data_IF_554072938360
#
_entry.id   IF_554072938360
#
_cell.length_a   1.000
_cell.length_b   1.000
_cell.length_c   1.000
_cell.angle_alpha   90.00
_cell.angle_beta   90.00
_cell.angle_gamma   90.00
#
_symmetry.space_group_name_H-M   'P 1'
#
loop_
_entity.id
_entity.type
_entity.pdbx_description
1 polymer ?
#
# COMPACT_ATOMS: atom_id res chain seq x y z
N UNK A 1 -6.54 16.86 12.40
CA UNK A 1 -7.64 17.26 11.40
C UNK A 1 -7.45 16.46 10.53
N UNK A 2 -8.80 16.14 9.53
CA UNK A 2 -8.65 15.34 8.05
C UNK A 2 -7.82 15.72 6.64
N UNK A 3 -6.89 16.92 6.89
CA UNK A 3 -6.96 18.20 6.07
C UNK A 3 -7.92 17.88 4.48
N UNK A 4 -9.07 18.38 5.22
CA UNK A 4 -10.37 18.15 4.21
C UNK A 4 -10.04 19.37 2.71
N UNK A 5 -9.15 20.61 3.45
CA UNK A 5 -8.96 21.37 2.29
C UNK A 5 -7.97 21.22 1.15
N UNK A 6 -6.76 20.56 1.62
CA UNK A 6 -5.55 19.71 0.99
C UNK A 6 -5.90 19.16 0.13
N UNK A 7 -6.60 17.52 0.70
CA UNK A 7 -7.09 16.73 0.17
C UNK A 7 -7.85 16.89 -1.49
N UNK A 8 -9.07 18.00 -0.64
CA UNK A 8 -10.04 18.66 -1.97
C UNK A 8 -9.34 19.15 -2.89
N UNK A 9 -8.18 19.97 -2.48
CA UNK A 9 -7.22 20.96 -3.23
C UNK A 9 -6.59 19.62 -4.80
N UNK A 10 -6.37 18.56 -4.16
CA UNK A 10 -5.26 17.83 -4.48
C UNK A 10 -6.19 16.78 -6.06
N UNK A 11 -7.52 16.64 -5.14
CA UNK A 11 -8.82 15.92 -6.13
C UNK A 11 -8.85 16.41 -7.16
N UNK A 12 -9.38 18.31 -6.90
CA UNK A 12 -10.05 18.87 -8.16
C UNK A 12 -8.60 19.85 -9.00
N UNK A 13 -7.49 19.23 -8.90
CA UNK A 13 -6.78 19.65 -9.68
C UNK A 13 -5.88 18.42 -10.33
N UNK A 14 -6.04 17.43 -9.85
CA UNK A 14 -5.62 16.18 -10.29
C UNK A 14 -6.34 15.06 -10.57
N UNK A 15 -7.16 15.05 -10.25
CA UNK A 15 -8.34 14.21 -10.97
C UNK A 15 -8.78 13.12 -11.99
N UNK A 16 -8.14 13.89 -13.05
CA UNK A 16 -8.10 13.21 -14.52
C UNK A 16 -6.57 13.14 -14.72
N UNK A 17 -6.12 13.11 -13.75
CA UNK A 17 -3.86 12.25 -14.11
C UNK A 17 -4.44 10.70 -14.41
N UNK A 18 -3.92 10.09 -15.17
CA UNK A 18 -3.43 9.03 -15.45
C UNK A 18 -2.30 8.64 -13.87
N UNK A 19 -2.65 7.24 -13.36
CA UNK A 19 -2.74 6.57 -11.93
C UNK A 19 -1.26 7.30 -11.57
N UNK A 20 -0.49 6.72 -12.38
CA UNK A 20 1.28 6.90 -11.82
C UNK A 20 1.25 8.49 -11.55
N UNK A 21 0.94 9.29 -12.79
CA UNK A 21 1.17 11.12 -12.62
C UNK A 21 0.37 11.61 -11.85
N UNK A 22 -0.59 11.13 -11.14
CA UNK A 22 -1.41 11.56 -10.05
C UNK A 22 -0.75 11.06 -8.67
N UNK A 23 -0.38 9.81 -8.52
CA UNK A 23 0.95 9.71 -7.21
C UNK A 23 1.95 10.51 -7.62
N UNK A 24 2.39 10.90 -8.59
CA UNK A 24 3.82 11.97 -8.38
C UNK A 24 3.32 13.32 -8.19
N UNK A 25 1.94 13.58 -8.79
CA UNK A 25 1.37 14.86 -8.28
C UNK A 25 1.58 14.73 -6.34
N UNK A 26 0.74 14.00 -6.02
CA UNK A 26 0.01 13.62 -4.74
C UNK A 26 1.92 13.72 -3.85
N UNK A 27 3.02 13.25 -3.84
CA UNK A 27 3.91 13.23 -3.58
C UNK A 27 4.78 14.94 -3.91
N UNK A 28 4.45 15.46 -4.67
CA UNK A 28 4.86 16.85 -4.87
C UNK A 28 4.42 18.07 -3.79
N UNK A 29 2.41 17.80 -3.76
CA UNK A 29 2.43 18.45 -2.87
C UNK A 29 2.52 18.33 -1.82
N UNK A 30 2.82 17.14 -0.64
CA UNK A 30 3.40 16.41 0.29
C UNK A 30 5.04 17.10 0.21
N UNK A 31 5.63 16.70 -0.84
CA UNK A 31 7.19 17.38 -0.71
C UNK A 31 7.87 16.20 0.18
N UNK A 32 7.59 15.00 -0.30
CA UNK A 32 7.66 13.82 0.13
C UNK A 32 8.50 13.14 -1.44
N UNK A 33 9.77 12.69 -1.00
CA UNK A 33 10.75 11.77 -1.75
C UNK A 33 10.79 10.38 -1.47
N UNK A 34 11.48 9.79 -2.20
CA UNK A 34 11.72 8.27 -1.80
C UNK A 34 12.52 7.80 -3.40
N UNK A 35 13.41 6.81 -2.73
CA UNK A 35 14.38 5.81 -3.42
C UNK A 35 13.76 4.30 -3.01
N UNK A 36 14.34 3.51 -4.20
CA UNK A 36 13.97 2.34 -4.31
C UNK A 36 15.26 1.26 -4.45
N UNK A 37 16.07 0.37 -3.89
CA UNK A 37 17.47 0.04 -4.34
C UNK A 37 17.04 -1.69 -4.14
N UNK A 38 17.33 -2.45 -5.48
CA UNK A 38 16.77 -3.86 -5.52
C UNK A 38 16.18 -3.59 -6.89
N UNK A 39 15.60 -2.68 -7.02
CA UNK A 39 14.37 -3.45 -8.47
C UNK A 39 14.79 -3.61 -9.66
N UNK A 40 15.89 -2.95 -9.77
CA UNK A 40 17.10 -2.91 -10.87
C UNK A 40 17.14 -4.01 -11.69
N UNK A 41 17.48 -4.96 -10.35
CA UNK A 41 17.71 -6.21 -10.74
C UNK A 41 16.98 -7.54 -11.09
N UNK A 42 15.70 -6.95 -10.96
CA UNK A 42 14.53 -7.84 -11.31
C UNK A 42 14.59 -8.20 -13.18
N UNK A 43 14.01 -9.48 -13.43
CA UNK A 43 13.56 -8.95 -14.79
C UNK A 43 12.49 -8.47 -15.46
N UNK A 44 12.37 -7.34 -16.24
CA UNK A 44 11.48 -6.41 -16.66
C UNK A 44 10.23 -7.63 -16.98
N UNK A 45 10.07 -8.51 -17.42
CA UNK A 45 9.07 -9.81 -17.69
C UNK A 45 9.12 -10.81 -16.68
N UNK A 46 9.37 -11.11 -15.40
CA UNK A 46 9.39 -11.53 -15.29
C UNK A 46 8.04 -11.56 -13.98
N UNK A 47 7.63 -12.76 -13.69
CA UNK A 47 5.97 -12.76 -12.90
C UNK A 47 6.30 -12.56 -11.45
N UNK A 48 5.70 -11.65 -10.71
CA UNK A 48 6.38 -10.80 -9.18
C UNK A 48 5.26 -11.00 -8.37
N UNK A 49 5.03 -11.39 -7.25
CA UNK A 49 4.66 -11.20 -6.27
C UNK A 49 5.43 -9.97 -5.27
N UNK A 50 5.05 -9.07 -5.23
CA UNK A 50 5.99 -7.74 -4.14
C UNK A 50 5.30 -8.08 -2.77
N UNK A 51 5.48 -8.55 -1.51
CA UNK A 51 5.13 -8.84 -0.55
C UNK A 51 6.13 -8.04 0.35
N UNK A 52 5.27 -6.65 0.78
CA UNK A 52 5.94 -5.37 1.52
C UNK A 52 5.10 -5.26 3.06
N UNK A 53 6.33 -5.11 4.14
CA UNK A 53 5.76 -3.80 5.23
C UNK A 53 4.48 -2.96 4.77
N UNK A 54 4.21 -2.63 5.68
CA UNK A 54 2.89 -1.31 5.48
C UNK A 54 3.23 -0.24 6.73
N UNK A 55 4.37 0.38 6.88
CA UNK A 55 4.61 1.04 7.82
C UNK A 55 3.28 2.79 7.85
N UNK A 56 3.11 3.36 6.06
CA UNK A 56 2.08 4.50 6.32
C UNK A 56 0.97 4.12 6.28
N UNK A 57 0.94 2.68 5.64
CA UNK A 57 -0.93 2.98 5.23
C UNK A 57 -0.36 3.27 4.05
N UNK A 58 -1.63 4.32 2.93
CA UNK A 58 -1.71 4.52 1.69
C UNK A 58 -0.38 4.99 1.10
N UNK A 59 0.45 5.81 1.86
CA UNK A 59 1.53 5.79 0.79
C UNK A 59 2.42 5.23 0.72
N UNK A 60 2.67 3.87 1.59
CA UNK A 60 3.48 2.97 0.94
C UNK A 60 2.68 2.26 -0.34
N UNK A 61 2.09 2.03 -0.73
CA UNK A 61 1.16 1.24 -1.74
C UNK A 61 1.27 2.20 -3.18
N UNK A 62 1.57 3.64 -2.90
CA UNK A 62 1.57 4.21 -3.75
C UNK A 62 2.89 4.88 -4.15
N UNK A 63 4.04 4.53 -3.24
CA UNK A 63 5.65 5.09 -3.21
C UNK A 63 6.06 3.72 -3.90
N UNK A 64 5.67 2.12 -4.14
CA UNK A 64 5.42 1.00 -5.02
C UNK A 64 4.91 0.88 -6.45
N UNK A 65 3.73 1.63 -6.49
CA UNK A 65 2.73 1.50 -7.02
C UNK A 65 3.95 2.12 -8.22
N UNK A 66 4.35 3.82 -8.02
CA UNK A 66 4.95 4.18 -8.71
C UNK A 66 6.12 3.92 -9.52
N UNK A 67 6.91 3.06 -8.73
CA UNK A 67 8.39 2.44 -9.15
C UNK A 67 8.32 0.88 -10.00
N UNK A 68 7.09 0.55 -9.59
CA UNK A 68 6.94 -0.75 -9.89
C UNK A 68 6.23 -0.47 -11.99
N UNK A 69 5.41 0.50 -11.91
CA UNK A 69 4.94 1.08 -13.16
C UNK A 69 6.70 1.75 -14.34
N UNK A 70 7.16 2.30 -13.40
CA UNK A 70 8.53 2.58 -14.16
C UNK A 70 9.45 1.24 -14.52
N UNK A 71 9.34 0.25 -13.62
CA UNK A 71 10.11 -0.36 -13.74
C UNK A 71 9.56 -2.05 -15.08
N UNK A 72 8.21 -2.14 -14.80
CA UNK A 72 7.37 -2.79 -15.46
C UNK A 72 6.21 -2.60 -16.43
N UNK A 73 6.09 -1.26 -16.59
CA UNK A 73 5.36 -0.54 -17.91
C UNK A 73 3.80 -0.36 -16.53
N UNK A 74 3.51 -1.37 -16.16
CA UNK A 74 1.78 -1.22 -15.19
C UNK A 74 2.03 -2.02 -14.29
N UNK A 75 1.32 -1.94 -13.21
CA UNK A 75 1.02 -2.68 -11.76
C UNK A 75 -0.01 -2.96 -11.25
N UNK A 76 0.16 -4.11 -10.50
CA UNK A 76 -1.39 -4.06 -9.29
C UNK A 76 -1.30 -4.42 -7.83
N UNK A 77 -2.41 -3.54 -7.32
CA UNK A 77 -1.74 -3.56 -6.13
C UNK A 77 -3.06 -3.85 -5.07
N UNK A 78 -2.89 -5.18 -4.33
CA UNK A 78 -4.30 -5.42 -3.44
C UNK A 78 -4.62 -4.73 -2.61
N UNK A 79 -5.62 -4.07 -2.44
CA UNK A 79 -6.14 -2.85 -1.92
C UNK A 79 -7.69 -3.17 -1.33
N UNK A 80 -7.87 -2.68 0.22
CA UNK A 80 -9.12 -2.49 0.72
C UNK A 80 -10.52 -1.78 0.03
N UNK A 81 -11.43 -2.17 -0.95
CA UNK A 81 -12.05 -2.43 -1.13
C UNK A 81 -12.59 -0.15 -1.13
N UNK A 82 -12.86 -0.10 0.31
CA UNK A 82 -13.03 1.38 0.52
C UNK A 82 -11.91 2.34 -0.68
N UNK A 83 -10.96 1.89 -0.97
CA UNK A 83 -9.95 2.55 -1.85
C UNK A 83 -10.44 2.67 -3.32
N UNK A 84 -11.56 2.01 -3.85
CA UNK A 84 -11.88 1.75 -4.86
C UNK A 84 -12.81 3.21 -5.25
N UNK A 85 -12.92 4.35 -4.13
CA UNK A 85 -13.69 5.07 -4.59
C UNK A 85 -12.67 6.18 -4.57
N UNK A 86 -11.04 5.80 -4.74
CA UNK A 86 -10.08 7.01 -4.98
C UNK A 86 -10.27 6.99 -6.69
N UNK A 87 -11.08 6.97 -7.82
CA UNK A 87 -10.93 6.64 -9.04
C UNK A 87 -10.06 7.34 -9.89
N UNK A 88 -8.81 8.23 -9.29
CA UNK A 88 -7.63 8.26 -10.43
C UNK A 88 -6.80 6.77 -10.32
N UNK A 89 -6.90 6.29 -9.18
CA UNK A 89 -6.38 5.05 -8.55
C UNK A 89 -6.75 3.97 -9.05
N UNK A 90 -7.83 3.43 -9.41
CA UNK A 90 -8.63 2.54 -9.87
C UNK A 90 -8.39 1.43 -10.55
N UNK A 91 -7.52 1.85 -11.71
CA UNK A 91 -7.13 1.28 -12.77
C UNK A 91 -5.78 0.21 -12.04
N UNK A 92 -5.13 0.79 -10.70
CA UNK A 92 -4.11 -0.33 -10.52
C UNK A 92 -4.56 -0.98 -9.13
N UNK A 93 -5.87 -0.64 -8.39
CA UNK A 93 -6.54 -1.81 -7.64
C UNK A 93 -7.09 -3.11 -7.84
N UNK A 94 -6.89 -3.84 -6.87
CA UNK A 94 -7.40 -5.42 -6.54
C UNK A 94 -8.33 -5.16 -5.64
N UNK A 95 -9.14 -5.16 -5.34
CA UNK A 95 -10.29 -4.69 -4.43
C UNK A 95 -10.34 -6.37 -3.55
N UNK A 96 -10.10 -6.28 -2.40
CA UNK A 96 -10.42 -7.04 -1.80
C UNK A 96 -11.50 -6.33 -0.02
N UNK A 97 -12.37 -8.14 0.22
CA UNK A 97 -13.63 -7.00 0.82
C UNK A 97 -12.77 -7.98 2.56
N UNK A 98 -12.90 -6.78 3.14
CA UNK A 98 -12.42 -7.17 4.39
C UNK A 98 -13.68 -7.75 5.51
N UNK A 99 -15.22 -7.42 4.83
CA UNK A 99 -16.11 -7.46 5.92
C UNK A 99 -17.61 -7.92 4.84
N UNK A 100 -17.76 -9.18 4.94
CA UNK A 100 -19.29 -9.86 4.31
C UNK A 100 -18.28 -10.81 3.61
N UNK A 101 -19.37 -11.48 3.05
CA UNK A 101 -19.18 -12.57 1.68
C UNK A 101 -18.59 -11.13 0.27
N UNK A 102 -17.66 -12.24 -0.07
CA UNK A 102 -16.66 -11.40 -1.33
C UNK A 102 -17.66 -11.32 -2.32
N UNK A 103 -18.04 -10.34 -3.02
CA UNK A 103 -18.50 -9.93 -4.11
C UNK A 103 -17.63 -10.93 -5.38
N UNK A 104 -18.72 -12.00 -5.69
CA UNK A 104 -17.85 -13.04 -7.00
C UNK A 104 -17.52 -12.15 -8.09
N UNK A 105 -17.46 -11.22 -8.47
CA UNK A 105 -17.06 -10.12 -9.70
C UNK A 105 -15.74 -9.93 -9.30
N UNK A 106 -15.49 -9.23 -7.73
CA UNK A 106 -14.07 -8.75 -6.83
C UNK A 106 -13.25 -10.28 -7.35
N UNK A 107 -14.12 -11.27 -6.43
CA UNK A 107 -13.13 -12.62 -6.92
C UNK A 107 -12.14 -13.00 -7.84
N UNK A 108 -13.60 -13.01 -8.68
CA UNK A 108 -13.00 -13.51 -10.52
C UNK A 108 -12.23 -12.51 -10.80
N UNK A 109 -12.02 -11.03 -10.74
CA UNK A 109 -11.37 -9.87 -11.07
C UNK A 109 -10.11 -10.10 -10.26
N UNK A 110 -9.94 -10.68 -9.19
CA UNK A 110 -8.52 -10.85 -8.40
C UNK A 110 -8.12 -12.02 -8.79
N UNK A 111 -8.78 -13.08 -9.44
CA UNK A 111 -7.95 -13.93 -10.05
C UNK A 111 -7.39 -14.21 -11.08
N UNK A 112 -8.50 -13.36 -11.99
CA UNK A 112 -7.75 -12.92 -13.75
C UNK A 112 -6.61 -12.03 -13.38
N UNK A 113 -6.53 -11.53 -12.40
CA UNK A 113 -5.13 -10.10 -11.97
C UNK A 113 -4.16 -11.21 -11.51
N UNK A 114 -4.24 -11.90 -10.44
CA UNK A 114 -3.14 -12.89 -10.39
C UNK A 114 -2.82 -14.06 -10.97
N UNK A 115 -3.47 -14.43 -12.27
CA UNK A 115 -3.14 -14.81 -13.49
C UNK A 115 -2.48 -14.36 -14.30
N UNK A 116 -2.87 -13.22 -14.71
CA UNK A 116 -2.02 -12.13 -15.75
C UNK A 116 -0.59 -11.98 -15.52
N UNK A 117 0.32 -10.57 -16.82
CA UNK A 117 1.76 -11.25 -16.22
C UNK A 117 1.92 -10.15 -15.47
N UNK A 118 0.98 -8.97 -15.41
CA UNK A 118 1.48 -7.87 -14.34
C UNK A 118 1.82 -7.67 -13.38
N UNK A 119 2.95 -7.37 -12.60
CA UNK A 119 3.73 -7.62 -11.41
C UNK A 119 2.42 -7.17 -10.52
N UNK A 120 2.11 -7.80 -8.92
CA UNK A 120 0.99 -7.31 -7.77
C UNK A 120 1.99 -7.23 -6.62
N UNK A 121 1.50 -6.19 -6.21
CA UNK A 121 1.96 -5.73 -4.56
C UNK A 121 0.98 -5.93 -3.48
N UNK A 122 1.08 -6.82 -2.70
CA UNK A 122 0.24 -6.76 -1.83
C UNK A 122 0.94 -6.55 -0.20
N UNK A 123 0.34 -6.31 0.48
CA UNK A 123 0.50 -5.85 2.39
C UNK A 123 -0.11 -7.26 3.07
N UNK A 124 0.50 -8.08 3.24
CA UNK A 124 0.10 -9.63 3.91
C UNK A 124 -0.20 -8.73 5.38
N UNK A 125 0.33 -8.18 5.68
CA UNK A 125 -0.58 -7.53 7.76
C UNK A 125 -2.13 -6.95 7.59
N UNK A 126 -2.44 -6.68 6.34
CA UNK A 126 -3.69 -5.81 6.00
C UNK A 126 -3.77 -5.05 6.94
N UNK A 127 -3.07 -4.33 8.11
CA UNK A 127 -3.31 -3.24 8.20
C UNK A 127 -1.60 -2.45 8.14
N UNK A 128 -1.76 -1.02 8.29
CA UNK A 128 -0.64 -0.48 8.92
C UNK A 128 0.00 -1.19 10.05
N UNK A 129 1.53 -0.87 10.30
CA UNK A 129 2.38 -1.47 11.10
C UNK A 129 1.67 -0.93 12.55
N UNK A 130 2.00 -1.43 13.81
CA UNK A 130 1.85 -1.28 15.20
C UNK A 130 3.04 -1.29 15.87
N UNK A 131 2.78 -0.50 16.94
CA UNK A 131 4.33 -0.65 17.72
C UNK A 131 4.08 -1.58 19.21
N UNK A 132 4.72 -2.53 18.73
CA UNK A 132 4.36 -3.79 20.13
C UNK A 132 5.95 -3.80 20.73
N UNK A 133 5.55 -3.71 21.99
CA UNK A 133 7.07 -4.05 22.85
C UNK A 133 8.00 -3.01 22.78
N UNK A 134 7.51 -1.91 22.36
CA UNK A 134 8.70 -0.61 21.81
C UNK A 134 9.12 -0.54 20.57
N UNK A 135 9.05 -1.97 19.96
CA UNK A 135 9.44 -1.70 17.76
C UNK A 135 7.82 -1.39 17.53
N UNK A 136 8.31 -0.90 15.94
CA UNK A 136 7.17 -0.49 14.66
C UNK A 136 7.27 -2.10 13.90
N UNK A 137 6.65 -2.49 13.72
CA UNK A 137 6.49 -4.24 13.60
C UNK A 137 4.99 -4.42 12.97
N UNK A 138 4.91 -5.24 11.19
CA UNK A 138 3.78 -5.63 11.35
C UNK A 138 2.91 -6.12 12.09
N UNK A 139 1.37 -6.31 11.67
CA UNK A 139 0.77 -7.80 12.83
C UNK A 139 1.33 -9.10 11.77
N UNK A 140 1.12 -10.08 12.18
CA UNK A 140 1.25 -11.28 11.95
C UNK A 140 0.65 -11.22 10.42
N UNK A 141 1.25 -11.41 9.41
CA UNK A 141 1.32 -11.94 7.66
C UNK A 141 0.32 -12.76 7.52
N UNK A 142 -1.02 -12.81 7.18
CA UNK A 142 -1.24 -13.46 6.16
C UNK A 142 -0.94 -14.45 5.58
N UNK A 143 -0.64 -15.61 5.27
CA UNK A 143 -0.32 -16.60 4.30
C UNK A 143 -1.07 -16.75 3.41
N UNK A 144 -2.47 -16.39 2.59
CA UNK A 144 -2.86 -16.41 1.95
C UNK A 144 -2.47 -16.01 0.36
N UNK A 145 -1.40 -14.47 0.42
CA UNK A 145 -0.90 -14.55 -0.87
C UNK A 145 0.57 -16.09 -1.06
N UNK A 146 0.86 -16.57 -0.28
CA UNK A 146 1.72 -17.55 -0.55
C UNK A 146 1.08 -18.37 -1.56
N UNK A 147 -0.23 -19.20 -0.95
CA UNK A 147 -1.00 -19.79 -1.59
C UNK A 147 -1.48 -19.29 -3.28
N UNK A 148 -1.61 -18.36 -3.40
CA UNK A 148 -1.63 -17.50 -4.59
C UNK A 148 -0.34 -17.48 -5.16
N UNK A 149 0.52 -16.83 -4.93
CA UNK A 149 2.02 -17.02 -5.71
C UNK A 149 2.12 -18.29 -6.05
N UNK A 150 2.04 -19.61 -5.29
CA UNK A 150 2.27 -20.72 -5.75
C UNK A 150 1.37 -21.24 -7.28
N UNK A 151 0.06 -20.94 -6.91
CA UNK A 151 -1.13 -21.03 -8.05
C UNK A 151 -0.97 -20.76 -9.23
N UNK A 152 -0.01 -19.18 -8.98
CA UNK A 152 -0.22 -18.42 -10.01
C UNK A 152 1.14 -18.76 -10.82
N UNK A 153 2.17 -19.42 -10.26
CA UNK A 153 3.57 -19.59 -10.36
C UNK A 153 4.46 -17.98 -10.27
N UNK A 154 4.01 -17.19 -9.58
CA UNK A 154 4.63 -15.73 -9.22
C UNK A 154 5.64 -16.56 -8.25
N UNK A 155 6.91 -15.59 -8.74
CA UNK A 155 8.12 -15.43 -7.61
C UNK A 155 7.87 -14.62 -6.94
N UNK A 156 7.90 -14.74 -5.53
CA UNK A 156 7.42 -13.66 -4.51
C UNK A 156 8.84 -12.53 -3.84
N UNK A 157 9.06 -11.35 -4.23
CA UNK A 157 9.72 -10.96 -3.83
C UNK A 157 9.29 -9.84 -2.81
N UNK A 158 10.04 -10.14 -1.07
CA UNK A 158 10.12 -9.35 -0.79
C UNK A 158 10.62 -7.91 -0.43
N UNK A 159 9.49 -7.09 0.28
CA UNK A 159 9.80 -5.95 -0.57
C UNK A 159 10.15 -5.17 1.21
N UNK A 160 10.80 -4.23 2.16
CA UNK A 160 10.69 -3.53 2.92
C UNK A 160 10.76 -1.78 2.89
N UNK A 161 9.82 -1.26 3.13
CA UNK A 161 9.96 0.08 3.49
C UNK A 161 10.25 0.58 4.77
N UNK A 162 11.00 1.41 4.62
CA UNK A 162 11.83 2.02 5.98
C UNK A 162 10.67 3.29 6.09
N UNK A 163 10.65 3.52 7.45
CA UNK A 163 9.90 4.39 8.32
C UNK A 163 8.82 4.28 9.48
N UNK A 164 8.40 5.35 9.63
CA UNK A 164 7.10 4.80 10.86
C UNK A 164 6.25 6.05 11.00
N UNK A 165 4.92 5.92 11.51
CA UNK A 165 4.05 7.02 11.91
C UNK A 165 4.38 7.60 12.94
N UNK A 166 3.43 8.32 13.51
CA UNK A 166 3.94 9.40 14.51
C UNK A 166 3.95 8.12 15.95
N UNK A 167 4.53 9.15 16.96
CA UNK A 167 4.07 8.47 18.50
C UNK A 167 2.45 8.76 18.70
N UNK A 168 2.16 9.74 18.70
CA UNK A 168 0.04 9.68 18.60
C UNK A 168 -0.08 8.20 17.95
N UNK A 169 -0.18 8.91 16.54
CA UNK A 169 -0.99 7.33 16.26
C UNK A 169 -0.56 6.11 16.96
N UNK A 170 0.75 5.36 17.46
CA UNK A 170 0.73 4.19 18.42
C UNK A 170 0.65 4.49 19.73
N UNK A 171 -0.03 5.49 20.14
CA UNK A 171 -0.59 6.00 21.52
C UNK A 171 -1.86 5.77 21.36
N UNK A 172 -2.19 6.27 20.33
CA UNK A 172 -3.92 5.81 20.06
C UNK A 172 -3.95 4.51 19.74
N UNK A 173 -3.54 3.51 19.30
CA UNK A 173 -3.66 2.12 18.93
C UNK A 173 -3.55 1.47 20.33
N UNK A 174 -2.61 1.83 21.07
CA UNK A 174 -2.34 1.31 22.32
C UNK A 174 -3.53 1.70 23.18
N UNK A 175 -4.07 2.75 23.42
CA UNK A 175 -5.24 2.96 24.37
C UNK A 175 -6.19 2.17 23.85
N UNK A 176 -6.37 1.89 22.56
CA UNK A 176 -7.96 1.82 22.14
C UNK A 176 -7.60 0.12 22.20
N UNK A 177 -6.12 -0.47 21.84
CA UNK A 177 -6.69 -2.01 22.44
C UNK A 177 -6.44 -2.26 24.13
N UNK A 178 -5.91 -1.60 24.81
CA UNK A 178 -6.45 -1.57 26.53
C UNK A 178 -7.77 -1.54 26.56
N UNK A 179 -8.38 -0.85 25.78
CA UNK A 179 -9.92 -0.07 26.52
C UNK A 179 -10.73 -1.37 25.72
N UNK A 180 -10.03 -2.43 24.78
CA UNK A 180 -11.18 -3.40 24.23
C UNK A 180 -11.38 -3.18 22.83
N UNK A 181 -11.72 -1.65 22.34
CA UNK A 181 -12.13 -1.47 21.41
C UNK A 181 -11.86 -2.24 20.14
N UNK A 182 -12.77 -2.56 19.39
CA UNK A 182 -12.13 -3.55 18.51
C UNK A 182 -12.29 -2.50 17.14
N UNK A 183 -12.80 -1.78 17.06
CA UNK A 183 -12.57 -0.44 15.87
C UNK A 183 -11.65 0.29 15.58
N UNK A 184 -10.54 -0.10 14.54
CA UNK A 184 -9.46 0.59 14.60
C UNK A 184 -9.43 2.39 14.26
N UNK A 185 -9.97 3.35 15.23
CA UNK A 185 -9.98 4.61 15.11
C UNK A 185 -8.99 5.24 15.02
N UNK A 186 -7.62 4.87 15.38
CA UNK A 186 -6.35 5.43 14.76
C UNK A 186 -6.34 5.61 13.33
N UNK A 187 -7.10 5.11 12.86
CA UNK A 187 -7.14 4.97 11.35
C UNK A 187 -7.34 6.39 11.17
N UNK A 188 -8.39 6.86 11.59
CA UNK A 188 -8.89 8.32 11.01
C UNK A 188 -8.32 9.08 10.95
N UNK A 189 -6.44 9.24 11.28
CA UNK A 189 -5.46 10.10 11.79
C UNK A 189 -4.72 9.94 10.72
N UNK A 190 -5.39 8.88 9.48
CA UNK A 190 -3.97 8.43 8.62
C UNK A 190 -3.98 9.43 7.68
N UNK A 191 -4.86 10.29 6.79
CA UNK A 191 -4.72 11.44 6.65
C UNK A 191 -3.87 12.36 7.33
N UNK A 192 -3.47 12.93 8.64
CA UNK A 192 -2.92 13.46 9.29
C UNK A 192 -1.78 13.31 9.43
N UNK A 193 -1.32 11.55 9.60
CA UNK A 193 -0.14 10.95 9.32
C UNK A 193 0.80 11.36 8.02
N UNK A 194 0.42 11.05 7.26
CA UNK A 194 0.43 11.71 5.69
C UNK A 194 0.81 13.08 5.06
N UNK A 195 0.23 14.13 6.21
CA UNK A 195 0.89 15.36 5.93
C UNK A 195 2.15 15.99 6.49
N UNK A 196 2.31 14.90 7.69
CA UNK A 196 3.02 14.83 8.76
C UNK A 196 4.68 14.44 8.23
N UNK A 197 4.59 13.83 6.98
CA UNK A 197 5.93 13.27 6.32
C UNK A 197 6.22 14.45 5.12
N UNK A 198 5.41 15.78 5.48
CA UNK A 198 6.27 16.66 4.28
C UNK A 198 7.66 16.76 4.41
N UNK A 199 8.24 16.96 3.27
CA UNK A 199 9.63 17.50 3.52
C UNK A 199 10.88 15.93 3.88
N UNK A 200 10.09 14.95 3.61
CA UNK A 200 10.66 13.41 4.71
C UNK A 200 11.39 13.07 3.28
N UNK A 201 12.63 12.14 3.44
CA UNK A 201 12.59 11.47 2.01
C UNK A 201 12.65 9.88 2.87
N UNK A 202 12.19 8.69 1.94
CA UNK A 202 12.31 7.41 2.14
C UNK A 202 13.28 6.45 1.15
N UNK A 203 12.91 5.53 2.20
CA UNK A 203 14.52 4.24 1.39
C UNK A 203 13.47 3.14 1.24
N UNK A 204 13.00 2.43 0.18
CA UNK A 204 12.72 1.16 -0.03
C UNK A 204 13.73 0.01 -0.35
N UNK A 205 13.63 -0.83 -0.01
CA UNK A 205 14.33 -2.14 -0.19
C UNK A 205 13.33 -3.29 -0.79
N UNK A 206 14.39 -3.68 -1.99
CA UNK A 206 13.86 -4.45 -2.81
C UNK A 206 14.53 -6.20 -2.71
N UNK A 207 14.21 -7.26 -2.16
CA UNK A 207 14.99 -8.32 -2.13
C UNK A 207 14.66 -9.19 -2.99
N UNK A 208 15.59 -10.36 -2.89
CA UNK A 208 15.89 -11.55 -4.15
C UNK A 208 14.47 -12.45 -4.29
N UNK A 209 14.18 -12.35 -5.37
CA UNK A 209 12.82 -13.74 -5.53
C UNK A 209 13.02 -14.60 -5.29
N UNK A 210 11.85 -15.43 -4.43
CA UNK A 210 11.90 -16.80 -3.65
C UNK A 210 10.67 -17.30 -4.06
#
# INVERSE_FOLDING_TARGET
>A
TIHEPEINYILEHYWNLPPQEFIRACFREWQVTYSVEGLEKLDPKGRYLFASNHPFGGMDGMMLADKLIDRFGDARVVVNDLLMHLEPLRPLWIPVNKHGSQNSLYARKFDEEFFGELPILTFPAGLCSRCIGGEVTDLPWKTNFLKKAYASQRQIVPVFVEGRLSNFFYRVDRIRRMLGVKFNIEMLWLSDEMFSQKGKHFRILVGDPI
#
